data_IF_120567891499
#
_entry.id   IF_120567891499
#
_cell.length_a   1.000
_cell.length_b   1.000
_cell.length_c   1.000
_cell.angle_alpha   90.00
_cell.angle_beta   90.00
_cell.angle_gamma   90.00
#
_symmetry.space_group_name_H-M   'P 1'
#
loop_
_entity.id
_entity.type
_entity.pdbx_description
1 polymer ?
#
# COMPACT_ATOMS: atom_id res chain seq x y z
N UNK A 1 -25.19 -8.66 -7.68
CA UNK A 1 -24.00 -9.52 -8.03
C UNK A 1 -22.49 -9.55 -8.75
N UNK A 2 -22.60 -8.67 -9.37
CA UNK A 2 -21.37 -8.08 -10.28
C UNK A 2 -20.31 -7.16 -9.28
N UNK A 3 -20.79 -6.19 -9.03
CA UNK A 3 -20.47 -5.23 -7.87
C UNK A 3 -19.74 -6.19 -6.94
N UNK A 4 -19.87 -7.04 -6.43
CA UNK A 4 -20.01 -8.22 -5.32
C UNK A 4 -18.37 -8.45 -5.99
N UNK A 5 -19.02 -9.20 -6.78
CA UNK A 5 -17.80 -9.74 -7.58
C UNK A 5 -16.32 -8.76 -7.40
N UNK A 6 -16.68 -7.55 -8.34
CA UNK A 6 -15.65 -6.28 -7.94
C UNK A 6 -14.94 -6.18 -6.42
N UNK A 7 -15.61 -6.23 -5.79
CA UNK A 7 -14.83 -5.28 -4.52
C UNK A 7 -14.52 -6.69 -3.63
N UNK A 8 -14.21 -8.15 -4.33
CA UNK A 8 -13.31 -9.16 -3.87
C UNK A 8 -11.95 -9.56 -4.46
N UNK A 9 -11.87 -8.54 -5.96
CA UNK A 9 -11.16 -8.70 -6.47
C UNK A 9 -9.80 -7.78 -5.84
N UNK A 10 -8.54 -8.13 -6.01
CA UNK A 10 -7.48 -7.18 -5.67
C UNK A 10 -7.13 -5.61 -6.35
N UNK A 11 -7.61 -5.87 -7.69
CA UNK A 11 -7.92 -4.68 -8.94
C UNK A 11 -7.80 -3.61 -8.28
N UNK A 12 -9.28 -3.57 -7.75
CA UNK A 12 -9.46 -2.02 -7.43
C UNK A 12 -9.14 -1.74 -5.82
N UNK A 13 -8.78 -2.50 -5.22
CA UNK A 13 -8.15 -2.16 -3.98
C UNK A 13 -6.42 -1.34 -4.54
N UNK A 14 -5.94 -2.41 -5.28
CA UNK A 14 -4.59 -1.94 -5.83
C UNK A 14 -4.54 -0.38 -6.16
N UNK A 15 -5.83 0.18 -7.06
CA UNK A 15 -5.83 1.00 -7.37
C UNK A 15 -6.02 2.39 -6.65
N UNK A 16 -7.19 2.13 -5.87
CA UNK A 16 -7.20 2.99 -4.71
C UNK A 16 -5.76 3.35 -4.00
N UNK A 17 -5.86 2.20 -3.56
CA UNK A 17 -4.18 1.79 -2.85
C UNK A 17 -3.00 2.44 -3.48
N UNK A 18 -3.05 2.52 -4.35
CA UNK A 18 -1.73 3.58 -5.23
C UNK A 18 -1.93 4.74 -5.28
N UNK A 19 -3.70 5.45 -5.52
CA UNK A 19 -3.54 6.62 -5.35
C UNK A 19 -3.41 7.11 -4.04
N UNK A 20 -3.68 6.52 -3.41
CA UNK A 20 -4.02 6.96 -1.29
C UNK A 20 -2.38 6.93 -1.10
N UNK A 21 -1.02 5.68 -1.81
CA UNK A 21 0.17 5.98 -1.27
C UNK A 21 0.55 6.83 -2.14
N UNK A 22 0.38 7.19 -3.32
CA UNK A 22 1.15 8.48 -3.66
C UNK A 22 1.00 9.47 -2.91
N UNK A 23 -0.88 10.16 -3.25
CA UNK A 23 -0.93 11.35 -2.32
C UNK A 23 -0.35 11.43 -1.01
N UNK A 24 -1.33 11.05 -0.14
CA UNK A 24 -0.75 11.14 1.26
C UNK A 24 0.01 10.27 1.74
N UNK A 25 0.36 9.08 0.87
CA UNK A 25 1.46 8.03 1.72
C UNK A 25 2.65 8.98 1.65
N UNK A 26 3.03 9.58 0.17
CA UNK A 26 4.60 10.09 -0.18
C UNK A 26 4.46 11.23 -0.50
N UNK A 27 3.57 12.02 -1.49
CA UNK A 27 3.87 13.42 -1.82
C UNK A 27 3.37 14.41 -0.74
N UNK A 28 2.36 14.33 0.12
CA UNK A 28 1.77 14.89 1.18
C UNK A 28 2.94 15.18 2.56
N UNK A 29 3.74 14.11 2.94
CA UNK A 29 4.77 13.79 4.09
C UNK A 29 5.97 14.94 3.42
N UNK A 30 6.11 14.83 1.55
CA UNK A 30 7.23 15.30 1.02
C UNK A 30 7.14 16.96 1.03
N UNK A 31 5.93 17.47 0.92
CA UNK A 31 5.42 18.82 1.48
C UNK A 31 5.74 19.17 2.48
N UNK A 32 4.97 18.31 3.76
CA UNK A 32 4.91 18.66 5.19
C UNK A 32 6.72 18.82 5.51
N UNK A 33 7.93 18.28 5.11
CA UNK A 33 9.24 18.53 5.12
C UNK A 33 9.70 19.02 4.21
N UNK A 34 9.06 20.19 3.61
CA UNK A 34 9.53 21.47 2.91
C UNK A 34 10.21 21.65 1.52
N UNK A 35 9.58 19.99 1.10
CA UNK A 35 9.78 19.66 -0.34
C UNK A 35 11.59 19.71 -0.87
N UNK A 36 12.40 20.20 0.07
CA UNK A 36 13.55 20.03 -0.70
C UNK A 36 14.31 18.55 -1.24
N UNK A 37 15.64 18.63 -0.91
CA UNK A 37 16.41 17.87 -1.58
C UNK A 37 17.06 16.84 -0.48
N UNK A 38 16.97 17.23 0.58
CA UNK A 38 17.10 16.65 2.13
C UNK A 38 16.82 14.95 2.05
N UNK A 39 15.41 15.18 2.39
CA UNK A 39 14.81 13.42 1.85
C UNK A 39 14.69 12.87 0.72
N UNK A 40 14.76 13.67 -0.58
CA UNK A 40 14.58 13.43 -1.90
C UNK A 40 14.02 11.89 -2.37
N UNK A 41 15.70 11.42 -1.70
CA UNK A 41 16.11 10.13 -2.42
C UNK A 41 15.49 8.92 -1.88
N UNK A 42 15.13 9.15 -0.70
CA UNK A 42 13.84 8.43 0.22
C UNK A 42 12.74 7.91 -0.12
N UNK A 43 11.91 9.62 -0.77
CA UNK A 43 10.79 9.57 -1.20
C UNK A 43 10.50 8.96 -2.22
N UNK A 44 11.64 9.25 -3.34
CA UNK A 44 11.48 8.34 -4.53
C UNK A 44 11.63 6.79 -4.76
N UNK A 45 12.62 6.49 -3.73
CA UNK A 45 12.53 4.91 -3.20
C UNK A 45 10.76 4.92 -2.49
N UNK A 46 10.54 5.67 -2.42
CA UNK A 46 9.05 5.15 -1.43
C UNK A 46 7.95 5.42 -2.94
N UNK A 47 8.29 6.45 -3.74
CA UNK A 47 7.43 6.34 -5.26
C UNK A 47 7.14 5.14 -6.00
N UNK A 48 8.75 4.36 -5.95
CA UNK A 48 8.79 3.52 -6.54
C UNK A 48 7.84 1.90 -6.15
N UNK A 49 7.31 1.79 -4.97
CA UNK A 49 6.21 1.12 -4.38
C UNK A 49 4.85 1.13 -5.17
N UNK A 50 4.61 2.59 -5.67
CA UNK A 50 3.30 3.10 -6.84
C UNK A 50 3.89 2.17 -7.98
N UNK A 51 4.79 2.59 -8.55
CA UNK A 51 4.95 1.59 -9.77
C UNK A 51 4.79 -0.01 -9.58
N UNK A 52 4.89 -0.75 -8.59
CA UNK A 52 4.74 -1.68 -8.65
C UNK A 52 3.45 -1.66 -8.25
N UNK A 53 2.85 -1.43 -7.11
CA UNK A 53 1.35 -1.65 -6.84
C UNK A 53 -0.12 -1.31 -8.71
N UNK A 54 0.59 -0.24 -8.89
CA UNK A 54 0.10 -0.14 -10.73
C UNK A 54 0.69 -1.36 -11.32
N UNK A 55 1.47 -1.78 -11.71
CA UNK A 55 2.23 -2.91 -12.10
C UNK A 55 1.13 -3.97 -12.47
N UNK A 56 0.84 -4.59 -10.85
CA UNK A 56 0.38 -5.56 -10.22
C UNK A 56 -1.15 -5.36 -10.71
N UNK A 57 -1.92 -4.05 -10.85
CA UNK A 57 -3.20 -3.81 -11.00
C UNK A 57 -3.40 -3.88 -12.12
N UNK A 58 -2.70 -3.46 -13.50
CA UNK A 58 -3.30 -3.11 -14.57
C UNK A 58 -2.68 -4.01 -15.73
N UNK A 59 -1.27 -4.92 -15.31
CA UNK A 59 -0.04 -5.58 -15.87
C UNK A 59 -0.23 -7.29 -15.41
N UNK A 60 -1.10 -7.29 -14.39
CA UNK A 60 -1.52 -9.19 -13.85
C UNK A 60 -3.31 -8.84 -14.14
N UNK A 61 -3.22 -10.97 -13.86
CA UNK A 61 -4.77 -11.16 -13.88
C UNK A 61 -4.95 -12.08 -12.89
N UNK A 62 -6.20 -12.48 -12.42
CA UNK A 62 -6.23 -13.52 -12.23
C UNK A 62 -5.57 -14.29 -10.39
N UNK A 63 -5.14 -15.58 -10.44
CA UNK A 63 -4.33 -15.68 -9.39
C UNK A 63 -2.75 -15.11 -9.41
N UNK A 64 -2.42 -14.79 -10.74
CA UNK A 64 -0.99 -14.07 -10.21
C UNK A 64 -1.59 -12.60 -9.84
N UNK A 65 -2.09 -12.02 -10.12
CA UNK A 65 -2.51 -10.48 -9.42
C UNK A 65 -2.76 -11.03 -7.99
N UNK A 66 -3.37 -11.89 -7.77
CA UNK A 66 -4.77 -12.05 -6.04
C UNK A 66 -2.84 -12.60 -5.23
N UNK A 67 -1.88 -13.21 -6.08
CA UNK A 67 -0.77 -13.67 -5.32
C UNK A 67 0.81 -12.66 -4.82
N UNK A 68 0.98 -11.67 -6.00
CA UNK A 68 1.37 -10.64 -5.81
C UNK A 68 1.33 -9.44 -4.88
N UNK A 69 -0.78 -9.16 -5.32
CA UNK A 69 -0.85 -8.30 -4.00
C UNK A 69 -1.05 -8.86 -2.48
N UNK A 70 -0.89 -9.78 -2.12
CA UNK A 70 -0.53 -10.41 -0.47
C UNK A 70 0.96 -10.50 -0.91
N UNK A 71 1.43 -11.02 -1.69
CA UNK A 71 3.34 -11.09 -1.66
C UNK A 71 4.19 -8.85 -1.39
N UNK A 72 3.38 -8.06 -2.23
CA UNK A 72 3.67 -6.26 -2.46
C UNK A 72 3.44 -6.39 -0.90
N UNK A 73 2.38 -6.20 -0.51
CA UNK A 73 1.82 -5.55 0.40
C UNK A 73 1.52 -5.78 1.76
N UNK A 74 1.90 -7.40 1.99
CA UNK A 74 1.79 -7.88 3.28
C UNK A 74 3.29 -7.60 3.82
N UNK A 75 4.40 -7.23 3.32
CA UNK A 75 5.49 -6.79 4.01
C UNK A 75 5.33 -5.06 5.07
N UNK A 76 4.48 -4.55 3.41
CA UNK A 76 4.55 -2.67 3.87
C UNK A 76 3.45 -2.87 5.00
N UNK A 77 2.89 -3.68 5.25
CA UNK A 77 1.84 -3.89 5.97
C UNK A 77 2.31 -4.07 7.77
N UNK A 78 3.42 -4.69 8.00
CA UNK A 78 4.06 -5.43 8.69
C UNK A 78 5.00 -4.23 9.18
N UNK A 79 5.49 -3.13 8.45
CA UNK A 79 6.43 -1.81 8.45
C UNK A 79 5.46 -1.08 9.27
N UNK A 80 4.34 -0.79 8.97
CA UNK A 80 3.43 -0.47 9.65
C UNK A 80 3.13 -0.39 11.04
N UNK A 81 2.92 -1.82 11.25
CA UNK A 81 2.71 -2.38 12.77
C UNK A 81 4.21 -2.55 13.35
N UNK A 82 4.75 -2.44 13.13
CA UNK A 82 6.15 -2.60 14.05
C UNK A 82 6.58 -1.04 14.21
N UNK A 83 6.53 0.06 12.95
CA UNK A 83 6.82 1.66 12.98
C UNK A 83 5.81 1.77 13.96
N UNK A 84 4.31 1.59 14.14
CA UNK A 84 3.26 1.82 15.04
C UNK A 84 3.62 1.50 16.42
N UNK A 85 3.98 0.61 16.71
CA UNK A 85 4.36 -0.32 18.41
C UNK A 85 5.30 -0.28 18.86
N UNK A 86 6.27 0.00 18.43
CA UNK A 86 7.91 0.22 18.29
C UNK A 86 8.10 1.48 18.73
N UNK A 87 7.12 2.45 18.19
CA UNK A 87 6.93 4.15 17.98
C UNK A 87 8.32 4.59 16.89
N UNK A 88 8.72 3.75 16.37
CA UNK A 88 9.83 4.11 15.15
C UNK A 88 9.20 5.64 14.54
N UNK A 89 10.45 6.33 13.94
CA UNK A 89 10.73 7.90 12.77
C UNK A 89 11.17 7.33 11.99
N UNK A 90 10.49 7.92 10.95
CA UNK A 90 11.60 7.86 9.94
C UNK A 90 11.35 9.37 9.21
N UNK A 91 12.93 9.96 9.29
CA UNK A 91 13.12 11.12 8.23
C UNK A 91 12.55 12.25 9.73
N UNK A 92 12.46 11.75 11.02
CA UNK A 92 12.26 13.00 11.85
C UNK A 92 10.41 12.61 12.04
N UNK A 93 9.68 11.95 11.45
CA UNK A 93 8.53 12.23 11.75
C UNK A 93 8.09 10.47 11.61
N UNK A 94 6.68 10.76 13.20
CA UNK A 94 6.47 8.97 13.71
C UNK A 94 5.71 8.26 12.42
N UNK A 95 6.36 6.66 12.14
CA UNK A 95 5.81 6.04 11.44
C UNK A 95 4.54 5.34 11.83
N UNK A 96 3.67 5.68 11.47
CA UNK A 96 1.79 5.43 11.77
C UNK A 96 1.78 5.63 12.95
N UNK A 97 1.68 7.19 14.07
CA UNK A 97 1.20 7.26 14.78
C UNK A 97 -0.26 6.90 15.19
N UNK A 98 -0.16 6.52 16.15
CA UNK A 98 -1.98 6.28 16.57
C UNK A 98 -2.76 7.46 17.06
N UNK A 99 -4.10 7.99 16.71
CA UNK A 99 -5.32 6.70 16.27
C UNK A 99 -4.34 6.98 13.94
N UNK A 100 -3.82 7.44 13.57
CA UNK A 100 -3.81 7.94 12.08
C UNK A 100 -3.37 5.87 11.73
N UNK A 101 -2.77 5.71 12.69
CA UNK A 101 -1.78 4.32 12.01
C UNK A 101 -3.48 3.24 11.43
N UNK A 102 -4.59 3.21 11.63
CA UNK A 102 -5.72 2.63 11.44
C UNK A 102 -6.39 3.00 9.82
N UNK A 103 -5.63 4.07 9.19
CA UNK A 103 -5.70 4.23 8.12
C UNK A 103 -4.60 3.46 6.64
N UNK A 104 -3.45 3.76 7.39
CA UNK A 104 -2.60 2.61 6.77
C UNK A 104 -3.19 0.98 6.85
N UNK A 105 -2.82 0.75 8.02
CA UNK A 105 -3.82 -0.62 8.39
C UNK A 105 -4.97 -0.96 7.44
N UNK A 106 -5.41 -0.44 7.23
CA UNK A 106 -7.06 -0.59 6.37
C UNK A 106 -6.88 -0.68 5.07
N UNK A 107 -6.12 -0.05 4.28
CA UNK A 107 -5.75 0.64 2.97
C UNK A 107 -4.44 -0.70 2.90
N UNK A 108 -3.81 -1.54 3.53
CA UNK A 108 -2.76 -1.89 2.89
C UNK A 108 -3.20 -3.42 3.10
N UNK A 109 -4.42 -3.53 4.22
CA UNK A 109 -4.56 -4.54 4.27
C UNK A 109 -5.49 -5.30 3.07
N UNK A 110 -6.63 -4.01 2.68
CA UNK A 110 -7.36 -4.88 1.32
C UNK A 110 -7.21 -5.43 0.39
N UNK A 111 -6.07 -4.94 -0.27
CA UNK A 111 -5.44 -6.31 -1.31
C UNK A 111 -4.67 -7.46 -0.59
N UNK A 112 -4.45 -7.25 0.73
CA UNK A 112 -3.92 -8.72 0.87
C UNK A 112 -4.92 -9.48 1.27
N UNK A 113 -6.79 -8.84 1.98
CA UNK A 113 -7.60 -9.72 2.12
C UNK A 113 -7.75 -10.46 0.55
N UNK A 114 -8.41 -9.54 -0.15
CA UNK A 114 -8.99 -9.68 -1.59
C UNK A 114 -7.95 -10.27 -2.32
N UNK A 115 -6.46 -10.64 -2.08
CA UNK A 115 -5.84 -11.45 -2.27
C UNK A 115 -5.79 -12.88 -2.05
N UNK A 116 -5.92 -13.08 -0.84
CA UNK A 116 -5.87 -14.41 0.23
C UNK A 116 -7.29 -14.99 -0.59
N UNK A 117 -7.79 -14.28 -0.52
CA UNK A 117 -9.62 -14.80 -0.87
C UNK A 117 -9.66 -15.47 -2.60
N UNK A 118 -8.39 -15.05 -3.35
CA UNK A 118 -8.54 -15.22 -4.91
C UNK A 118 -7.07 -16.31 -5.33
N UNK A 119 -6.30 -16.32 -4.17
CA UNK A 119 -4.87 -16.83 -4.45
C UNK A 119 -4.58 -18.32 -5.08
N UNK A 120 -5.86 -18.78 -4.60
CA UNK A 120 -6.09 -20.15 -4.98
C UNK A 120 -7.36 -20.52 -5.33
N UNK A 121 -8.14 -19.47 -5.86
CA UNK A 121 -8.92 -19.98 -6.93
C UNK A 121 -8.82 -20.32 -8.06
N UNK A 122 -9.82 -21.64 -8.33
CA UNK A 122 -9.60 -22.04 -9.82
C UNK A 122 -9.74 -20.94 -10.53
N UNK A 123 -9.05 -20.69 -11.90
CA UNK A 123 -9.13 -19.93 -12.73
C UNK A 123 -10.78 -20.17 -13.71
#
# INVERSE_FOLDING_TARGET
MKKMKILKTPKIWLIILALLHTGPGVILPYIEMGGGTEHLATILIFLCFTVYILYIAFMTKGQNQARLSVMLCSPVLVFFIIGAVMKLEMMGLPVAPFPEAIFPFTVWSLPILTGILNCNSEA
#
